data_IF_219995556400
#
_entry.id   IF_219995556400
#
_cell.length_a   1.000
_cell.length_b   1.000
_cell.length_c   1.000
_cell.angle_alpha   90.00
_cell.angle_beta   90.00
_cell.angle_gamma   90.00
#
_symmetry.space_group_name_H-M   'P 1'
#
loop_
_entity.id
_entity.type
_entity.pdbx_description
1 polymer ?
#
# COMPACT_ATOMS: atom_id res chain seq x y z
N UNK A 1 -8.09 9.22 18.23
CA UNK A 1 -8.42 7.62 17.30
C UNK A 1 -9.04 6.82 17.36
N UNK A 2 -10.08 6.64 17.24
CA UNK A 2 -10.99 4.94 17.58
C UNK A 2 -10.46 3.83 17.92
N UNK A 3 -10.41 2.51 18.53
CA UNK A 3 -9.47 1.91 18.28
C UNK A 3 -9.75 0.57 17.29
N UNK A 4 -11.09 0.63 16.57
CA UNK A 4 -11.30 -0.02 15.72
C UNK A 4 -10.16 0.42 13.99
N UNK A 5 -10.44 2.21 14.26
CA UNK A 5 -9.11 2.81 13.10
C UNK A 5 -7.96 2.22 13.52
N UNK A 6 -7.50 2.39 14.36
CA UNK A 6 -6.24 1.68 14.94
C UNK A 6 -6.05 0.36 14.55
N UNK A 7 -6.70 -0.11 14.84
CA UNK A 7 -6.57 -1.83 13.92
C UNK A 7 -6.53 -1.90 12.76
N UNK A 8 -7.67 -1.47 12.14
CA UNK A 8 -7.75 -1.12 10.64
C UNK A 8 -6.72 -0.82 9.51
N UNK A 9 -5.85 0.58 10.08
CA UNK A 9 -4.54 1.34 9.86
C UNK A 9 -3.22 0.13 9.93
N UNK A 10 -3.20 -0.69 11.31
CA UNK A 10 -2.38 -1.60 11.27
C UNK A 10 -2.65 -2.75 10.35
N UNK A 11 -3.65 -3.10 9.98
CA UNK A 11 -4.02 -4.17 9.10
C UNK A 11 -3.67 -3.94 7.87
N UNK A 12 -4.44 -2.46 7.02
CA UNK A 12 -3.58 -2.14 6.10
C UNK A 12 -2.04 -1.57 5.95
N UNK A 13 -1.44 -1.51 7.25
CA UNK A 13 -0.12 -1.49 7.73
C UNK A 13 0.99 -2.87 6.72
N UNK A 14 0.60 -3.57 7.03
CA UNK A 14 0.74 -5.00 6.35
C UNK A 14 0.99 -4.94 4.64
N UNK A 15 0.09 -5.13 3.80
CA UNK A 15 0.35 -4.96 2.60
C UNK A 15 1.20 -4.15 2.04
N UNK A 16 1.33 -2.59 2.80
CA UNK A 16 2.14 -1.83 2.67
C UNK A 16 3.11 -1.80 2.82
N UNK A 17 3.75 -2.36 3.80
CA UNK A 17 4.77 -2.69 4.35
C UNK A 17 5.22 -3.56 2.89
N UNK A 18 4.82 -4.71 3.05
CA UNK A 18 5.02 -5.83 2.03
C UNK A 18 5.48 -5.24 0.55
N UNK A 19 4.18 -4.22 0.43
CA UNK A 19 4.59 -3.71 -1.48
C UNK A 19 5.58 -3.02 -1.36
N UNK A 20 6.10 -2.20 -0.06
CA UNK A 20 6.98 -0.82 -0.23
C UNK A 20 8.29 -2.08 -0.38
N UNK A 21 8.48 -3.32 -0.02
CA UNK A 21 9.75 -4.07 0.27
C UNK A 21 10.29 -4.66 -1.11
N UNK A 22 8.84 -5.22 -1.76
CA UNK A 22 8.57 -5.66 -3.11
C UNK A 22 8.77 -4.73 -4.06
N UNK A 23 8.25 -3.74 -4.34
CA UNK A 23 7.90 -2.70 -5.41
C UNK A 23 9.12 -2.03 -5.44
N UNK A 24 9.92 -1.31 -4.10
CA UNK A 24 10.62 -0.68 -4.08
C UNK A 24 12.28 -0.93 -3.62
N UNK A 25 12.12 -1.70 -2.20
CA UNK A 25 13.60 -1.67 -1.39
C UNK A 25 14.41 -3.05 -2.12
N UNK A 26 13.43 -4.16 -2.41
CA UNK A 26 14.18 -4.66 -2.95
C UNK A 26 14.52 -5.04 -4.58
N UNK A 27 13.97 -4.49 -5.12
CA UNK A 27 14.35 -4.15 -6.79
C UNK A 27 15.59 -2.71 -6.45
N UNK A 28 15.43 -2.00 -5.71
CA UNK A 28 16.58 -0.74 -5.09
C UNK A 28 17.75 -1.08 -4.93
N UNK A 29 17.92 -2.58 -4.26
CA UNK A 29 19.19 -2.90 -3.45
C UNK A 29 19.64 -4.01 -4.86
N UNK A 30 18.86 -4.76 -5.32
CA UNK A 30 19.07 -5.76 -6.50
C UNK A 30 19.51 -5.35 -7.67
N UNK A 31 19.61 -3.86 -7.76
CA UNK A 31 20.50 -3.57 -9.52
C UNK A 31 20.77 -2.12 -9.36
N UNK A 32 21.58 -1.79 -10.19
CA UNK A 32 22.44 -0.83 -10.55
C UNK A 32 20.95 0.12 -11.11
N UNK A 33 21.13 0.98 -10.14
CA UNK A 33 19.79 2.36 -10.61
C UNK A 33 20.27 3.47 -10.46
N UNK A 34 20.62 4.53 -11.44
CA UNK A 34 20.66 5.85 -11.08
C UNK A 34 19.46 6.39 -9.78
N UNK A 35 20.21 7.28 -9.39
CA UNK A 35 19.02 8.06 -8.39
C UNK A 35 17.62 8.59 -8.80
N UNK A 36 17.82 9.21 -10.14
CA UNK A 36 17.09 9.60 -10.88
C UNK A 36 15.76 8.26 -10.97
N UNK A 37 16.32 7.15 -11.19
CA UNK A 37 15.82 6.17 -11.72
C UNK A 37 14.56 5.73 -10.67
N UNK A 38 14.72 6.11 -9.38
CA UNK A 38 13.58 5.00 -8.30
C UNK A 38 12.72 5.66 -8.41
N UNK A 39 12.52 6.90 -8.76
CA UNK A 39 11.16 7.05 -8.80
C UNK A 39 10.09 6.25 -9.69
N UNK A 40 10.72 5.54 -10.55
CA UNK A 40 9.94 5.00 -11.68
C UNK A 40 9.78 3.29 -11.04
N UNK A 41 10.83 3.28 -10.36
CA UNK A 41 10.99 1.40 -9.96
C UNK A 41 9.64 0.77 -9.33
N UNK A 42 8.98 0.94 -8.30
CA UNK A 42 8.01 0.49 -8.62
C UNK A 42 6.84 0.47 -9.40
N UNK A 43 6.76 1.17 -10.47
CA UNK A 43 6.17 0.90 -11.85
C UNK A 43 6.93 0.08 -12.66
N UNK A 44 8.10 -0.58 -13.08
CA UNK A 44 8.51 -1.08 -13.56
C UNK A 44 8.56 -2.21 -12.86
N UNK A 45 8.94 -2.27 -11.62
CA UNK A 45 8.84 -3.83 -11.09
C UNK A 45 7.03 -4.30 -11.20
N UNK A 46 6.28 -3.52 -11.29
CA UNK A 46 4.53 -3.84 -11.10
C UNK A 46 4.90 -4.21 -12.98
N UNK A 47 5.14 -3.81 -13.91
CA UNK A 47 5.44 -3.92 -14.96
C UNK A 47 5.72 -5.55 -15.59
N UNK A 48 6.83 -5.67 -14.78
CA UNK A 48 8.10 -6.83 -15.49
C UNK A 48 7.64 -7.96 -14.60
N UNK A 49 7.30 -8.01 -13.67
CA UNK A 49 6.93 -8.88 -12.78
C UNK A 49 5.83 -10.12 -12.98
N UNK A 50 5.78 -11.51 -13.05
CA UNK A 50 4.41 -12.20 -13.23
C UNK A 50 3.16 -11.82 -12.22
N UNK A 51 2.42 -12.15 -12.48
CA UNK A 51 0.83 -11.81 -11.22
C UNK A 51 1.12 -13.04 -10.05
N UNK A 52 2.03 -13.87 -10.20
CA UNK A 52 2.26 -14.85 -9.38
C UNK A 52 3.07 -13.89 -7.96
N UNK A 53 3.54 -13.06 -8.02
CA UNK A 53 4.30 -11.98 -7.79
C UNK A 53 3.44 -10.72 -7.01
N UNK A 54 2.73 -10.35 -7.61
CA UNK A 54 1.78 -9.59 -7.39
C UNK A 54 0.31 -10.38 -6.06
N UNK A 55 0.18 -11.00 -6.63
CA UNK A 55 -0.68 -11.87 -5.70
C UNK A 55 0.25 -12.08 -3.83
N UNK A 56 1.28 -12.60 -4.21
CA UNK A 56 2.80 -13.01 -3.22
C UNK A 56 2.49 -11.38 -2.53
N UNK A 57 2.77 -10.34 -3.12
CA UNK A 57 3.39 -9.32 -2.03
C UNK A 57 2.30 -8.10 -1.99
N UNK A 58 1.02 -8.52 -1.97
CA UNK A 58 -0.36 -7.43 -2.21
C UNK A 58 -1.32 -7.88 -1.53
N UNK A 59 -2.00 -9.03 -2.19
CA UNK A 59 -2.64 -10.14 -1.93
C UNK A 59 -2.78 -10.52 -0.54
N UNK A 60 -1.63 -11.72 -0.53
CA UNK A 60 -1.83 -12.46 0.81
C UNK A 60 -1.92 -11.78 1.90
N UNK A 61 -0.48 -10.46 2.07
CA UNK A 61 -0.35 -9.90 3.16
C UNK A 61 -1.58 -8.68 3.36
N UNK A 62 -2.60 -8.57 2.14
CA UNK A 62 -3.73 -8.22 2.77
C UNK A 62 -4.58 -8.89 3.65
N UNK A 63 -5.02 -10.17 2.92
CA UNK A 63 -5.62 -11.12 3.38
C UNK A 63 -5.24 -11.56 4.68
N UNK A 64 -3.72 -11.71 5.12
CA UNK A 64 -3.63 -11.47 6.45
C UNK A 64 -3.83 -10.28 7.70
N UNK A 65 -3.71 -9.15 7.07
CA UNK A 65 -4.16 -7.86 7.56
C UNK A 65 -5.53 -8.10 8.11
N UNK A 66 -6.38 -7.85 7.12
CA UNK A 66 -7.74 -8.12 7.29
C UNK A 66 -8.58 -9.02 8.41
N UNK A 67 -7.71 -10.54 7.96
CA UNK A 67 -7.92 -11.60 8.80
C UNK A 67 -8.02 -11.90 10.14
N UNK A 68 -6.48 -11.12 10.32
CA UNK A 68 -6.07 -11.02 12.17
C UNK A 68 -6.85 -9.80 12.29
N UNK A 69 -7.26 -8.54 10.83
CA UNK A 69 -8.40 -7.22 12.09
C UNK A 69 -9.83 -7.77 12.25
N UNK A 70 -10.23 -8.23 11.49
CA UNK A 70 -11.46 -8.86 11.76
C UNK A 70 -11.63 -9.76 13.04
N UNK A 71 -10.77 -10.71 13.56
CA UNK A 71 -10.85 -11.36 14.57
C UNK A 71 -10.63 -10.27 15.72
N UNK A 72 -9.52 -9.71 15.60
CA UNK A 72 -9.37 -8.57 16.71
C UNK A 72 -10.53 -8.00 16.95
N UNK A 73 -10.73 -7.06 16.21
CA UNK A 73 -12.49 -6.65 16.07
C UNK A 73 -13.49 -7.30 16.83
N UNK A 74 -13.85 -8.28 16.89
CA UNK A 74 -14.68 -9.26 16.79
C UNK A 74 -14.62 -9.56 18.53
N UNK A 75 -13.60 -10.25 18.74
CA UNK A 75 -12.79 -10.09 19.93
C UNK A 75 -12.90 -9.41 20.93
N UNK A 76 -12.80 -7.91 20.63
CA UNK A 76 -12.95 -6.59 21.61
C UNK A 76 -14.91 -6.37 21.67
N UNK A 77 -15.74 -7.16 20.66
CA UNK A 77 -16.79 -7.12 20.86
C UNK A 77 -17.54 -6.29 19.72
N UNK A 78 -16.76 -6.13 19.10
CA UNK A 78 -17.22 -4.87 18.12
C UNK A 78 -17.82 -5.16 17.01
N UNK A 79 -18.54 -5.90 16.97
CA UNK A 79 -19.36 -6.66 15.59
C UNK A 79 -20.32 -5.59 14.69
N UNK A 80 -20.09 -4.65 15.05
CA UNK A 80 -21.33 -3.62 14.26
C UNK A 80 -20.43 -3.64 12.45
N UNK A 81 -21.95 -3.31 11.76
CA UNK A 81 -21.83 -2.83 10.39
C UNK A 81 -20.91 -1.73 10.26
N UNK A 82 -21.37 -0.86 10.90
CA UNK A 82 -20.39 0.48 11.04
C UNK A 82 -18.82 0.89 11.76
N UNK A 83 -18.56 -0.81 12.05
CA UNK A 83 -16.77 -1.32 12.07
C UNK A 83 -16.76 -1.82 11.17
N UNK A 84 -17.03 -3.09 11.05
CA UNK A 84 -16.63 -3.24 9.49
C UNK A 84 -16.49 -2.32 8.47
N UNK A 85 -17.37 -1.35 8.24
CA UNK A 85 -16.82 0.06 7.39
C UNK A 85 -15.54 1.13 7.91
N UNK A 86 -15.56 0.94 8.67
CA UNK A 86 -14.48 1.72 9.63
C UNK A 86 -13.22 1.01 9.80
N UNK A 87 -13.06 0.02 9.65
CA UNK A 87 -12.08 -1.44 9.25
C UNK A 87 -11.37 -1.25 7.88
N UNK A 88 -12.73 -1.66 7.18
CA UNK A 88 -12.37 -1.97 5.96
C UNK A 88 -11.93 -0.34 4.87
N UNK A 89 -12.37 0.52 5.14
CA UNK A 89 -11.83 1.67 4.60
C UNK A 89 -10.14 2.13 5.17
N UNK A 90 -9.84 1.60 6.77
CA UNK A 90 -8.49 2.18 7.33
C UNK A 90 -7.74 1.13 6.61
N UNK A 91 -7.62 -0.04 6.21
CA UNK A 91 -7.11 -1.11 5.22
C UNK A 91 -7.02 -0.73 4.62
N UNK A 92 -7.68 -0.64 3.65
CA UNK A 92 -7.34 -0.47 1.75
C UNK A 92 -6.55 1.96 2.06
N UNK A 93 -6.63 2.66 3.22
CA UNK A 93 -6.17 3.82 3.23
C UNK A 93 -4.71 3.82 3.24
N UNK A 94 -4.04 3.07 4.11
CA UNK A 94 -2.38 2.61 3.95
C UNK A 94 -2.12 2.06 2.63
N UNK A 95 -2.29 1.70 1.67
CA UNK A 95 -1.87 1.05 0.70
C UNK A 95 -1.64 2.35 -0.36
N UNK A 96 -3.01 3.18 -0.72
CA UNK A 96 -3.17 3.86 -1.04
C UNK A 96 -2.41 5.18 -0.95
N UNK A 97 -2.73 5.71 0.50
CA UNK A 97 -1.40 6.47 1.06
C UNK A 97 -0.15 6.40 0.88
N UNK A 98 0.57 5.20 0.51
CA UNK A 98 1.95 4.32 0.54
C UNK A 98 2.20 4.82 -0.70
N UNK A 99 1.37 4.40 -2.06
CA UNK A 99 1.28 4.36 -3.58
C UNK A 99 1.78 6.50 -3.16
N UNK A 100 0.91 7.27 -3.37
CA UNK A 100 1.06 8.49 -3.13
C UNK A 100 1.63 8.92 -2.78
N UNK A 101 2.51 9.09 -1.37
CA UNK A 101 3.61 8.87 -0.76
C UNK A 101 4.62 8.99 -1.80
N UNK A 102 4.84 7.18 -2.19
CA UNK A 102 6.40 7.08 -2.84
C UNK A 102 6.13 7.79 -4.03
N UNK A 103 5.06 8.05 -4.77
CA UNK A 103 4.84 9.33 -6.04
C UNK A 103 5.27 10.39 -5.82
N UNK A 104 4.57 11.15 -4.44
CA UNK A 104 4.99 12.17 -4.33
C UNK A 104 7.00 12.26 -4.30
N UNK A 105 7.63 11.60 -3.36
CA UNK A 105 8.85 10.96 -2.79
C UNK A 105 9.48 11.21 -4.38
N UNK A 106 8.89 10.42 -5.58
CA UNK A 106 9.53 10.33 -7.14
C UNK A 106 9.75 11.41 -7.72
N UNK A 107 8.62 12.21 -7.63
CA UNK A 107 8.63 13.33 -7.95
C UNK A 107 9.77 14.48 -7.34
N UNK A 108 9.92 14.45 -6.07
CA UNK A 108 10.55 15.43 -5.03
C UNK A 108 11.83 15.42 -5.00
N UNK A 109 12.53 13.77 -5.37
CA UNK A 109 13.67 13.22 -5.30
C UNK A 109 14.79 14.30 -5.95
N UNK A 110 14.51 14.48 -7.38
CA UNK A 110 15.51 14.84 -7.74
C UNK A 110 15.70 16.62 -7.60
N UNK A 111 14.68 17.06 -6.77
CA UNK A 111 15.76 18.75 -5.85
C UNK A 111 16.41 18.40 -5.27
N UNK A 112 16.49 16.86 -4.82
CA UNK A 112 17.76 17.31 -3.20
C UNK A 112 19.36 17.27 -4.04
N UNK A 113 19.20 17.28 -5.41
CA UNK A 113 20.49 17.21 -6.37
C UNK A 113 20.71 18.10 -6.34
N UNK A 114 20.01 19.38 -6.53
CA UNK A 114 20.45 20.89 -6.13
C UNK A 114 21.16 21.69 -5.19
N UNK A 115 20.74 20.65 -4.11
CA UNK A 115 21.76 21.19 -2.69
C UNK A 115 22.83 20.61 -3.12
N UNK A 116 23.26 19.55 -3.87
CA UNK A 116 24.63 19.24 -3.80
C UNK A 116 25.36 19.80 -4.96
N UNK A 117 24.77 20.54 -6.02
CA UNK A 117 25.59 21.67 -6.97
C UNK A 117 25.11 23.07 -6.94
N UNK A 118 25.02 23.66 -5.72
CA UNK A 118 24.36 25.38 -5.94
C UNK A 118 24.98 26.32 -6.96
N UNK A 119 26.08 26.05 -7.42
CA UNK A 119 26.52 26.79 -8.45
C UNK A 119 25.86 26.77 -9.96
N UNK A 120 25.15 25.70 -10.02
CA UNK A 120 24.35 24.83 -12.15
C UNK A 120 22.93 25.55 -11.22
N UNK A 121 22.47 26.03 -10.04
CA UNK A 121 20.89 25.97 -10.15
C UNK A 121 20.55 26.92 -10.35
N UNK A 122 20.69 27.79 -10.94
CA UNK A 122 19.81 28.47 -11.67
C UNK A 122 19.68 28.17 -13.04
N UNK A 123 20.34 27.76 -13.91
CA UNK A 123 20.37 26.86 -15.41
C UNK A 123 19.57 25.86 -15.30
N UNK A 124 19.80 24.74 -13.76
CA UNK A 124 18.92 23.67 -13.96
C UNK A 124 17.86 23.87 -13.24
N UNK A 125 17.31 25.15 -12.67
CA UNK A 125 16.31 25.02 -11.99
C UNK A 125 15.30 25.46 -13.48
N UNK A 126 15.30 25.65 -14.06
CA UNK A 126 14.20 25.77 -15.23
C UNK A 126 13.76 24.59 -15.76
N UNK A 127 15.08 24.00 -15.97
CA UNK A 127 14.69 22.20 -16.26
C UNK A 127 14.40 21.22 -15.37
N UNK A 128 14.55 21.40 -13.91
CA UNK A 128 13.75 20.54 -12.64
C UNK A 128 13.01 20.94 -12.79
N UNK A 129 11.78 22.38 -12.92
CA UNK A 129 10.60 22.66 -13.02
C UNK A 129 9.52 22.35 -14.30
N UNK A 130 10.61 22.29 -15.19
CA UNK A 130 9.58 21.31 -16.61
C UNK A 130 9.82 20.13 -16.10
N UNK A 131 11.03 19.60 -15.70
CA UNK A 131 11.18 18.12 -15.31
C UNK A 131 9.83 17.64 -14.64
N UNK A 132 9.78 18.38 -13.27
CA UNK A 132 8.46 17.97 -12.35
C UNK A 132 7.46 18.03 -12.99
N UNK A 133 6.89 19.61 -13.53
CA UNK A 133 5.57 19.62 -14.44
C UNK A 133 5.24 18.48 -15.69
N UNK A 134 6.22 18.17 -15.74
CA UNK A 134 6.03 16.56 -16.92
C UNK A 134 6.30 15.65 -16.27
N UNK A 135 6.52 15.21 -14.85
CA UNK A 135 6.74 14.07 -14.21
C UNK A 135 5.16 13.67 -12.91
N UNK A 136 4.68 15.54 -13.19
CA UNK A 136 3.74 15.20 -12.26
C UNK A 136 2.35 14.77 -13.13
N UNK A 137 2.47 15.33 -14.83
CA UNK A 137 1.49 14.89 -15.83
C UNK A 137 1.08 13.51 -15.45
N UNK A 138 2.32 12.71 -16.05
CA UNK A 138 3.56 12.04 -16.92
C UNK A 138 2.28 10.81 -15.55
N UNK A 139 3.28 11.17 -14.41
CA UNK A 139 3.45 10.26 -12.78
C UNK A 139 2.25 10.51 -12.41
N UNK A 140 1.22 11.23 -12.47
CA UNK A 140 0.16 10.87 -11.94
C UNK A 140 -0.83 10.26 -12.73
N UNK A 141 -0.70 9.73 -13.97
CA UNK A 141 -1.12 8.80 -14.57
C UNK A 141 -0.73 7.66 -14.16
N UNK A 142 0.84 7.22 -14.11
CA UNK A 142 1.22 6.19 -13.81
C UNK A 142 0.98 5.70 -12.12
N UNK A 143 0.89 6.91 -11.27
CA UNK A 143 0.51 6.10 -9.85
C UNK A 143 -1.54 6.09 -9.73
N UNK A 144 -1.95 7.09 -10.69
CA UNK A 144 -3.31 6.50 -10.68
C UNK A 144 -3.72 4.66 -11.11
N UNK A 145 -2.41 4.13 -11.92
CA UNK A 145 -2.58 3.31 -12.72
C UNK A 145 -2.25 2.14 -11.32
N UNK A 146 -1.14 2.36 -10.71
CA UNK A 146 -0.43 1.72 -9.09
C UNK A 146 -1.52 2.03 -8.09
N UNK A 147 -2.33 3.39 -8.22
CA UNK A 147 -3.41 2.95 -7.15
C UNK A 147 -4.60 1.45 -7.06
N UNK A 148 -5.28 1.88 -8.86
CA UNK A 148 -6.10 0.88 -9.29
C UNK A 148 -5.67 -0.49 -9.12
N UNK A 149 -4.48 -0.89 -9.29
CA UNK A 149 -3.74 -2.09 -9.67
C UNK A 149 -3.87 -2.53 -7.92
N UNK A 150 -3.60 -2.04 -7.19
CA UNK A 150 -3.02 -2.20 -5.61
C UNK A 150 -4.50 -1.88 -5.02
N UNK A 151 -5.49 -1.29 -5.16
CA UNK A 151 -6.34 -0.84 -4.70
C UNK A 151 -7.37 -2.77 -4.94
N UNK A 152 -7.46 -3.41 -6.43
CA UNK A 152 -7.58 -4.35 -7.04
C UNK A 152 -6.98 -5.46 -6.38
N UNK A 153 -5.85 -5.56 -6.16
CA UNK A 153 -5.22 -7.17 -5.25
C UNK A 153 -5.39 -6.93 -4.10
N UNK A 154 -5.33 -5.65 -3.11
CA UNK A 154 -5.86 -5.57 -1.68
C UNK A 154 -7.03 -5.96 -1.25
N UNK A 155 -7.82 -5.34 -2.64
CA UNK A 155 -9.60 -5.86 -2.01
C UNK A 155 -9.77 -7.17 -2.57
N UNK A 156 -9.27 -8.12 -3.18
CA UNK A 156 -9.32 -9.40 -3.13
C UNK A 156 -8.73 -10.42 -2.15
N UNK A 157 -7.81 -9.84 -1.69
CA UNK A 157 -6.92 -10.09 -0.04
C UNK A 157 -8.14 -9.67 0.77
N UNK A 158 -8.00 -8.82 0.80
CA UNK A 158 -8.87 -8.18 2.01
C UNK A 158 -10.45 -9.12 2.02
N UNK A 159 -11.59 -8.92 1.05
CA UNK A 159 -12.13 -10.00 1.06
C UNK A 159 -12.27 -11.10 1.69
N UNK A 160 -10.96 -11.76 1.06
CA UNK A 160 -11.18 -13.23 1.58
C UNK A 160 -11.03 -13.37 2.94
N UNK A 161 -9.76 -12.79 3.54
CA UNK A 161 -9.23 -12.72 5.04
C UNK A 161 -10.62 -12.35 5.79
N UNK A 162 -11.37 -11.66 5.52
CA UNK A 162 -12.70 -10.91 6.08
C UNK A 162 -13.55 -11.81 5.82
N UNK A 163 -14.23 -12.78 4.80
CA UNK A 163 -14.96 -13.50 4.63
C UNK A 163 -14.64 -14.78 5.70
N UNK A 164 -13.36 -15.62 5.76
CA UNK A 164 -12.47 -16.27 6.67
C UNK A 164 -13.00 -15.96 7.90
N UNK A 165 -12.37 -14.88 8.59
CA UNK A 165 -12.41 -14.43 9.78
C UNK A 165 -14.26 -14.44 10.21
N UNK A 166 -14.98 -13.92 9.25
CA UNK A 166 -16.44 -14.53 9.78
C UNK A 166 -16.56 -15.60 9.95
N UNK A 167 -16.72 -16.66 9.05
CA UNK A 167 -16.91 -18.01 9.07
C UNK A 167 -16.55 -18.77 10.61
N UNK A 168 -14.97 -18.20 10.61
CA UNK A 168 -14.19 -18.71 11.93
C UNK A 168 -15.24 -18.39 12.87
N UNK A 169 -15.56 -16.77 13.20
CA UNK A 169 -15.99 -16.35 14.59
C UNK A 169 -17.77 -17.08 14.25
N UNK A 170 -18.39 -17.27 13.53
CA UNK A 170 -19.45 -18.23 13.17
C UNK A 170 -19.44 -19.32 13.74
N UNK A 171 -18.54 -20.47 13.38
CA UNK A 171 -18.53 -21.44 13.97
C UNK A 171 -17.73 -21.74 15.20
N UNK A 172 -17.32 -20.93 15.54
CA UNK A 172 -16.91 -20.48 17.40
C UNK A 172 -18.28 -20.39 18.46
N UNK A 173 -18.50 -19.19 18.15
CA UNK A 173 -19.79 -19.23 18.36
C UNK A 173 -21.04 -20.15 18.62
N UNK A 174 -21.08 -20.84 17.42
CA UNK A 174 -21.59 -22.39 17.65
C UNK A 174 -21.13 -23.38 17.98
N UNK A 175 -20.20 -23.78 18.40
CA UNK A 175 -19.16 -24.69 19.55
C UNK A 175 -19.78 -24.46 20.97
N UNK A 176 -19.24 -22.90 20.83
CA UNK A 176 -19.42 -22.77 22.69
C UNK A 176 -21.06 -22.80 23.17
N UNK A 177 -22.10 -22.26 22.33
CA UNK A 177 -23.67 -22.94 22.30
C UNK A 177 -24.09 -24.27 22.33
N UNK A 178 -23.01 -25.24 22.17
CA UNK A 178 -23.65 -26.45 22.21
C UNK A 178 -22.82 -27.25 23.67
N UNK A 179 -21.71 -26.76 24.27
CA UNK A 179 -21.02 -27.05 25.01
C UNK A 179 -21.41 -26.16 26.70
N UNK A 180 -22.30 -25.24 26.68
CA UNK A 180 -23.15 -24.68 27.88
C UNK A 180 -24.19 -24.84 28.14
#
# INVERSE_FOLDING_TARGET
>A
MNRRMKIGLLSGALPSIAGLFGYFIIPALSGSYYWHELGYLPFRTLTSKPYSYHVMVLAVPSFVGMFGGSLLVRKIGEGSKTTDAILFTAHHSVPVATVLGLFVIGILLPWLGLFQNPSEAGSAALFLVFYTLMGFVIGLLLAAIAVAYVLVAVFIGSISGYVLAWAFTRGWETIERREG
#
